data_IF_298701602156
#
_entry.id   IF_298701602156
#
_cell.length_a   1.000
_cell.length_b   1.000
_cell.length_c   1.000
_cell.angle_alpha   90.00
_cell.angle_beta   90.00
_cell.angle_gamma   90.00
#
_symmetry.space_group_name_H-M   'P 1'
#
loop_
_entity.id
_entity.type
_entity.pdbx_description
1 polymer ?
#
# COMPACT_ATOMS: atom_id res chain seq x y z
N UNK A 1 -12.04 5.30 3.11
CA UNK A 1 -10.73 5.52 3.35
C UNK A 1 -10.73 6.34 4.84
N UNK A 2 -11.08 7.72 4.64
CA UNK A 2 -10.31 8.47 5.08
C UNK A 2 -11.65 8.84 6.11
N UNK A 3 -12.53 7.89 6.62
CA UNK A 3 -13.40 8.30 7.69
C UNK A 3 -12.21 8.87 8.88
N UNK A 4 -13.06 10.28 9.61
CA UNK A 4 -12.42 10.42 10.96
C UNK A 4 -12.63 9.50 11.90
N UNK A 5 -11.59 9.82 12.90
CA UNK A 5 -11.56 8.58 13.80
C UNK A 5 -12.23 8.83 15.10
N UNK A 6 -13.35 9.51 14.98
CA UNK A 6 -14.04 9.80 16.06
C UNK A 6 -15.14 8.59 16.33
N UNK A 7 -15.15 7.35 16.54
CA UNK A 7 -16.46 6.80 16.63
C UNK A 7 -16.98 6.92 18.17
N UNK A 8 -18.01 7.79 17.91
CA UNK A 8 -19.26 8.52 19.26
C UNK A 8 -19.81 6.53 20.01
N UNK A 9 -19.89 7.13 21.28
CA UNK A 9 -20.69 5.80 21.16
C UNK A 9 -21.85 5.72 21.75
N UNK A 10 -22.49 7.18 21.03
CA UNK A 10 -23.89 7.75 20.27
C UNK A 10 -23.94 6.70 18.97
N UNK A 11 -22.83 6.18 18.36
CA UNK A 11 -23.30 6.10 16.74
C UNK A 11 -24.29 4.79 17.13
N UNK A 12 -25.13 4.12 17.76
CA UNK A 12 -26.36 3.46 17.82
C UNK A 12 -26.03 2.33 18.99
N UNK A 13 -26.53 0.91 18.29
CA UNK A 13 -26.54 0.08 19.49
C UNK A 13 -25.32 -1.03 19.02
N UNK A 14 -24.29 -0.54 18.38
CA UNK A 14 -22.77 -1.32 17.97
C UNK A 14 -21.77 -1.19 19.27
N UNK A 15 -20.92 -2.29 19.36
CA UNK A 15 -20.59 -2.66 20.65
C UNK A 15 -18.97 -1.56 20.16
N UNK A 16 -18.57 -1.75 19.15
CA UNK A 16 -17.61 -1.12 18.59
C UNK A 16 -17.19 -0.73 17.56
N UNK A 17 -16.38 0.36 17.03
CA UNK A 17 -16.81 0.92 15.44
C UNK A 17 -16.48 -0.61 14.21
N UNK A 18 -15.59 -1.21 15.00
CA UNK A 18 -14.89 -2.69 13.99
C UNK A 18 -16.32 -3.30 13.91
N UNK A 19 -17.04 -3.79 14.62
CA UNK A 19 -17.72 -4.40 14.94
C UNK A 19 -19.42 -3.57 13.97
N UNK A 20 -19.25 -2.06 14.02
CA UNK A 20 -20.46 -1.32 13.31
C UNK A 20 -20.01 -1.38 11.43
N UNK A 21 -18.86 -1.36 11.68
CA UNK A 21 -18.16 -1.58 9.93
C UNK A 21 -18.58 -2.80 9.26
N UNK A 22 -18.33 -4.03 10.24
CA UNK A 22 -18.20 -5.00 9.67
C UNK A 22 -20.07 -5.55 9.30
N UNK A 23 -20.94 -4.99 10.26
CA UNK A 23 -22.25 -5.48 9.89
C UNK A 23 -22.86 -4.30 8.53
N UNK A 24 -22.55 -3.23 8.46
CA UNK A 24 -22.50 -2.26 7.52
C UNK A 24 -21.64 -3.20 6.01
N UNK A 25 -21.05 -3.68 5.80
CA UNK A 25 -20.30 -4.75 5.15
C UNK A 25 -20.75 -5.64 4.73
N UNK A 26 -21.68 -6.73 5.54
CA UNK A 26 -22.04 -7.60 5.80
C UNK A 26 -23.40 -7.08 4.81
N UNK A 27 -24.48 -6.04 5.73
CA UNK A 27 -25.81 -6.18 4.92
C UNK A 27 -25.47 -5.37 3.41
N UNK A 28 -24.23 -4.55 2.98
CA UNK A 28 -24.07 -4.24 1.08
C UNK A 28 -23.72 -5.49 1.08
N UNK A 29 -22.87 -6.62 1.19
CA UNK A 29 -22.77 -8.02 0.54
C UNK A 29 -24.14 -8.44 0.22
N UNK A 30 -25.26 -8.63 1.42
CA UNK A 30 -26.42 -9.31 1.06
C UNK A 30 -27.42 -7.92 -0.10
N UNK A 31 -27.15 -7.24 -0.01
CA UNK A 31 -27.58 -6.06 -0.67
C UNK A 31 -27.76 -5.78 -2.49
N UNK A 32 -26.80 -6.06 -2.65
CA UNK A 32 -25.39 -5.98 -4.13
C UNK A 32 -25.72 -7.62 -4.63
N UNK A 33 -25.43 -8.32 -3.66
CA UNK A 33 -25.09 -9.63 -4.39
C UNK A 33 -24.02 -9.96 -5.41
N UNK A 34 -23.02 -9.05 -4.64
CA UNK A 34 -21.52 -8.97 -5.25
C UNK A 34 -20.65 -9.64 -4.51
N UNK A 35 -19.73 -9.96 -4.42
CA UNK A 35 -18.36 -10.12 -3.90
C UNK A 35 -17.70 -8.69 -3.83
N UNK A 36 -17.78 -8.23 -2.37
CA UNK A 36 -16.86 -7.10 -1.86
C UNK A 36 -15.92 -7.20 -1.22
N UNK A 37 -14.68 -6.15 -1.25
CA UNK A 37 -13.71 -6.22 -0.65
C UNK A 37 -13.87 -5.10 -0.26
N UNK A 38 -13.09 -5.41 1.46
CA UNK A 38 -13.60 -4.32 2.55
C UNK A 38 -12.19 -3.61 2.81
N UNK A 39 -12.17 -2.19 2.35
CA UNK A 39 -10.51 -1.47 2.85
C UNK A 39 -11.27 -0.58 4.56
N UNK A 40 -10.56 -1.52 5.22
CA UNK A 40 -10.54 -1.16 6.85
C UNK A 40 -10.22 0.54 7.06
N UNK A 41 -10.73 0.94 8.14
CA UNK A 41 -9.89 2.57 8.85
C UNK A 41 -8.79 2.31 8.46
N UNK A 42 -8.50 0.98 9.39
CA UNK A 42 -6.89 0.92 10.12
C UNK A 42 -6.60 -0.12 9.02
N UNK A 43 -5.82 0.36 8.14
CA UNK A 43 -5.50 -0.77 6.89
C UNK A 43 -3.99 -0.83 6.78
N UNK A 44 -2.98 -0.20 7.80
CA UNK A 44 -1.67 -0.26 8.43
C UNK A 44 -1.34 -0.47 9.27
N UNK A 45 -0.56 -0.57 10.36
CA UNK A 45 -0.11 -0.78 11.50
C UNK A 45 -0.30 0.87 11.94
N UNK A 46 0.90 1.48 11.41
CA UNK A 46 0.83 3.15 11.47
C UNK A 46 -0.18 3.79 12.37
N UNK A 47 -1.63 3.23 11.62
CA UNK A 47 -2.84 4.24 11.45
C UNK A 47 -3.72 3.84 12.85
N UNK A 48 -2.64 2.85 13.91
CA UNK A 48 -3.07 2.54 15.00
C UNK A 48 -2.94 3.24 16.00
N UNK A 49 -3.88 3.82 16.79
CA UNK A 49 -3.93 5.26 17.87
C UNK A 49 -3.34 4.42 19.09
N UNK A 50 -2.75 4.08 19.62
CA UNK A 50 -2.34 3.27 21.19
C UNK A 50 -3.28 3.73 22.25
N UNK A 51 -3.51 5.08 22.10
CA UNK A 51 -4.35 5.75 23.13
C UNK A 51 -5.89 5.44 22.70
N UNK A 52 -6.26 5.16 22.02
CA UNK A 52 -7.61 4.72 21.70
C UNK A 52 -7.89 3.56 21.57
N UNK A 53 -8.86 2.96 23.05
CA UNK A 53 -9.47 1.49 22.90
C UNK A 53 -9.81 1.30 21.48
N UNK A 54 -10.57 1.75 21.12
CA UNK A 54 -11.57 1.40 19.93
C UNK A 54 -10.24 1.25 18.34
N UNK A 55 -9.39 1.97 18.89
CA UNK A 55 -8.45 1.58 17.83
C UNK A 55 -7.32 0.41 17.87
N UNK A 56 -7.48 0.36 19.08
CA UNK A 56 -6.55 -1.04 19.47
C UNK A 56 -7.52 -2.22 19.24
N UNK A 57 -8.44 -2.24 19.14
CA UNK A 57 -9.48 -3.46 18.93
C UNK A 57 -10.43 -3.27 17.48
N UNK A 58 -10.06 -2.31 16.98
CA UNK A 58 -11.22 -2.36 15.51
C UNK A 58 -10.84 -3.48 14.62
N UNK A 59 -9.37 -3.70 14.54
CA UNK A 59 -9.32 -4.93 13.68
C UNK A 59 -10.00 -6.39 14.09
N UNK A 60 -9.84 -6.50 15.43
CA UNK A 60 -10.31 -7.54 15.78
C UNK A 60 -11.95 -7.85 16.29
N UNK A 61 -12.19 -6.68 16.12
CA UNK A 61 -13.38 -6.70 16.20
C UNK A 61 -14.46 -6.62 14.39
N UNK A 62 -14.04 -6.20 13.75
CA UNK A 62 -14.15 -6.08 11.92
C UNK A 62 -14.12 -7.95 11.68
N UNK A 63 -13.27 -8.65 11.95
CA UNK A 63 -12.40 -9.63 11.03
C UNK A 63 -13.84 -10.54 12.34
N UNK A 64 -14.02 -10.55 13.70
CA UNK A 64 -14.98 -11.22 14.33
C UNK A 64 -16.29 -11.30 14.20
N UNK A 65 -16.74 -10.34 13.14
CA UNK A 65 -18.37 -10.05 12.93
C UNK A 65 -18.16 -10.09 10.96
N UNK A 66 -17.44 -9.87 10.22
CA UNK A 66 -17.41 -9.88 9.14
C UNK A 66 -17.39 -11.09 8.44
N UNK A 67 -18.80 -11.18 7.35
CA UNK A 67 -18.19 -12.67 6.66
C UNK A 67 -16.87 -13.70 6.35
N UNK A 68 -17.10 -14.79 7.13
CA UNK A 68 -15.47 -14.84 6.58
C UNK A 68 -14.73 -15.53 5.29
N UNK A 69 -15.25 -15.01 4.51
CA UNK A 69 -14.79 -15.35 3.04
C UNK A 69 -14.48 -14.02 2.35
N UNK A 70 -14.83 -12.73 3.02
CA UNK A 70 -14.85 -11.30 3.26
C UNK A 70 -13.03 -11.08 3.07
N UNK A 71 -12.84 -10.36 1.48
CA UNK A 71 -11.55 -10.22 1.56
C UNK A 71 -11.27 -8.75 2.21
N UNK A 72 -10.07 -9.13 3.04
CA UNK A 72 -9.49 -7.22 3.76
C UNK A 72 -8.20 -6.72 3.17
N UNK A 73 -8.72 -5.67 3.02
CA UNK A 73 -7.17 -4.50 2.37
C UNK A 73 -6.57 -4.28 3.38
N UNK A 74 -5.14 -4.64 3.14
CA UNK A 74 -3.33 -3.95 3.86
C UNK A 74 -3.01 -3.71 3.51
N UNK A 75 -2.26 -3.04 3.65
CA UNK A 75 -0.97 -1.93 3.32
C UNK A 75 0.28 -2.53 4.25
N UNK A 76 0.32 -3.13 5.43
CA UNK A 76 1.70 -3.53 6.12
C UNK A 76 1.97 -2.91 7.69
N UNK A 77 3.23 -2.80 7.99
CA UNK A 77 3.67 -1.91 9.33
C UNK A 77 3.18 -0.27 8.76
N UNK A 78 3.12 0.37 7.51
CA UNK A 78 2.67 1.73 7.13
C UNK A 78 2.29 1.39 5.78
N UNK A 79 1.57 2.86 5.54
CA UNK A 79 0.63 3.14 4.61
C UNK A 79 1.60 3.16 2.96
N UNK A 80 2.69 2.65 2.93
CA UNK A 80 4.07 2.53 2.08
C UNK A 80 5.19 1.94 2.54
N UNK A 81 4.28 0.13 2.81
CA UNK A 81 4.79 -0.42 3.65
C UNK A 81 5.81 -1.36 3.02
N UNK A 82 6.97 -1.79 3.57
CA UNK A 82 7.84 -2.33 3.59
C UNK A 82 8.04 -3.62 4.02
N UNK A 83 7.12 -3.83 4.77
CA UNK A 83 7.10 -5.22 5.64
C UNK A 83 5.57 -5.31 5.65
N UNK A 84 5.44 -6.63 5.66
CA UNK A 84 3.97 -7.22 5.81
C UNK A 84 3.85 -7.68 7.18
N UNK A 85 2.85 -7.86 8.12
CA UNK A 85 2.55 -7.95 9.26
C UNK A 85 2.77 -7.14 10.64
N UNK A 86 2.42 -7.38 11.46
CA UNK A 86 2.63 -6.74 12.73
C UNK A 86 1.58 -7.04 13.36
N UNK A 87 1.49 -6.35 14.73
CA UNK A 87 0.66 -6.76 15.51
C UNK A 87 -1.10 -6.47 15.34
N UNK A 88 -1.55 -5.76 14.50
CA UNK A 88 -2.87 -5.01 13.91
C UNK A 88 -3.40 -6.43 12.97
N UNK A 89 -2.20 -6.28 12.00
CA UNK A 89 -2.70 -7.20 10.75
C UNK A 89 -2.83 -8.65 11.46
N UNK A 90 -2.47 -9.32 12.69
CA UNK A 90 -2.67 -10.72 13.35
C UNK A 90 -4.00 -10.70 13.69
N UNK A 91 -4.93 -10.14 13.02
CA UNK A 91 -6.43 -10.22 13.64
C UNK A 91 -6.81 -10.85 11.88
N UNK A 92 -6.12 -10.61 10.88
CA UNK A 92 -6.39 -10.82 9.61
C UNK A 92 -5.79 -11.80 8.79
N UNK A 93 -6.59 -13.46 9.07
CA UNK A 93 -6.26 -14.07 8.06
C UNK A 93 -5.59 -14.30 6.89
N UNK A 94 -4.38 -15.22 6.46
CA UNK A 94 -4.10 -14.87 5.26
C UNK A 94 -4.95 -15.26 4.35
N UNK A 95 -5.50 -15.66 3.89
CA UNK A 95 -6.04 -16.03 2.97
C UNK A 95 -7.45 -15.13 2.93
N UNK A 96 -7.62 -13.79 3.40
CA UNK A 96 -8.50 -13.07 3.53
C UNK A 96 -7.84 -11.92 3.11
N UNK A 97 -6.16 -11.69 3.78
CA UNK A 97 -5.75 -10.41 3.24
C UNK A 97 -5.14 -10.49 2.00
N UNK A 98 -5.56 -9.27 1.40
CA UNK A 98 -4.95 -8.32 -0.41
C UNK A 98 -4.63 -7.62 0.37
N UNK A 99 -2.95 -7.50 -0.11
CA UNK A 99 -1.67 -6.62 0.23
C UNK A 99 -1.91 -5.32 -1.02
N UNK A 100 -2.17 -4.29 -0.54
CA UNK A 100 -2.55 -2.91 -0.73
C UNK A 100 -0.80 -2.13 -1.04
N UNK A 101 -0.45 -2.20 -2.54
CA UNK A 101 0.98 -1.99 -2.20
C UNK A 101 1.02 -0.39 -3.13
N UNK A 102 1.47 0.31 -2.09
CA UNK A 102 1.60 1.90 -2.35
C UNK A 102 3.20 2.44 -2.41
N UNK A 103 3.91 1.02 -3.13
CA UNK A 103 5.31 1.58 -3.69
C UNK A 103 5.59 2.41 -4.90
N UNK A 104 4.73 2.36 -5.63
CA UNK A 104 4.57 3.67 -6.90
C UNK A 104 3.99 4.56 -6.70
N UNK A 105 2.91 4.12 -5.75
CA UNK A 105 2.00 5.28 -5.95
C UNK A 105 2.54 7.05 -5.09
N UNK A 106 2.04 8.03 -6.22
CA UNK A 106 2.20 9.04 -6.16
C UNK A 106 1.12 10.01 -5.63
N UNK A 107 0.24 9.81 -5.32
CA UNK A 107 -0.89 10.83 -4.96
C UNK A 107 -0.33 11.11 -3.83
N UNK A 108 0.10 10.78 -2.66
CA UNK A 108 1.07 11.94 -1.60
C UNK A 108 1.88 12.16 -1.45
N UNK A 109 2.76 12.20 -3.09
CA UNK A 109 3.86 13.45 -3.43
C UNK A 109 3.75 13.57 -5.01
N UNK A 110 2.99 14.15 -4.89
CA UNK A 110 2.53 14.61 -6.70
C UNK A 110 3.48 14.69 -7.59
N UNK A 111 4.42 15.61 -6.79
CA UNK A 111 5.98 16.05 -7.58
C UNK A 111 6.69 14.75 -7.89
N UNK A 112 6.64 13.19 -7.14
CA UNK A 112 7.52 12.93 -7.58
C UNK A 112 7.24 11.52 -7.90
N UNK A 113 8.05 10.78 -8.91
CA UNK A 113 7.22 9.43 -9.70
C UNK A 113 8.78 8.59 -8.53
N UNK A 114 8.13 7.28 -8.77
CA UNK A 114 8.99 6.40 -8.11
C UNK A 114 9.11 5.16 -9.25
N UNK A 115 9.68 4.80 -9.88
CA UNK A 115 10.15 3.95 -10.69
C UNK A 115 11.54 2.90 -10.59
N UNK A 116 11.48 2.75 -9.45
CA UNK A 116 12.75 1.95 -9.24
C UNK A 116 12.52 0.49 -8.95
N UNK A 117 13.64 -0.42 -8.99
CA UNK A 117 13.16 -1.88 -8.26
C UNK A 117 12.24 -2.18 -7.38
N UNK A 118 11.14 -3.07 -8.33
CA UNK A 118 9.87 -3.51 -7.28
C UNK A 118 10.44 -4.43 -5.63
N UNK A 119 10.12 -3.47 -4.65
CA UNK A 119 10.37 -4.38 -3.54
C UNK A 119 9.65 -5.47 -2.92
N UNK A 120 9.51 -6.65 -3.60
CA UNK A 120 8.19 -6.97 -2.59
C UNK A 120 8.59 -7.50 -1.59
N UNK A 121 7.49 -7.57 -0.98
CA UNK A 121 7.76 -7.89 0.38
C UNK A 121 7.73 -9.41 0.33
N UNK A 122 8.56 -10.63 1.15
CA UNK A 122 8.33 -11.87 1.06
C UNK A 122 7.35 -12.71 0.93
N UNK A 123 6.69 -12.02 1.79
CA UNK A 123 5.00 -12.77 2.51
C UNK A 123 3.94 -12.34 1.70
N UNK A 124 4.17 -11.52 0.66
CA UNK A 124 3.12 -10.97 0.25
C UNK A 124 2.62 -11.83 -1.01
N UNK A 125 1.46 -12.86 -1.38
CA UNK A 125 0.87 -13.48 -2.13
C UNK A 125 -0.31 -12.90 -2.70
N UNK A 126 -1.33 -11.95 -2.67
CA UNK A 126 -2.23 -11.58 -3.02
C UNK A 126 -2.24 -9.72 -3.13
N UNK A 127 -1.30 -8.87 -4.20
CA UNK A 127 -1.32 -8.06 -4.17
C UNK A 127 -2.12 -7.11 -5.07
N UNK A 128 -2.82 -5.63 -4.48
CA UNK A 128 -3.58 -5.03 -4.86
C UNK A 128 -2.47 -3.31 -5.49
N UNK A 129 -2.42 -3.41 -6.34
CA UNK A 129 -0.65 -2.37 -6.68
C UNK A 129 -2.05 -0.87 -6.70
N UNK A 130 -1.51 0.21 -6.16
CA UNK A 130 -2.24 1.52 -6.08
C UNK A 130 -0.99 2.16 -7.30
N UNK A 131 -1.56 2.28 -8.59
CA UNK A 131 -0.68 3.18 -9.43
C UNK A 131 -0.67 4.29 -9.32
N UNK A 132 -0.01 4.85 -10.39
CA UNK A 132 0.46 6.57 -10.38
C UNK A 132 -0.64 7.29 -10.90
N UNK A 133 -1.68 6.49 -11.72
CA UNK A 133 -2.45 6.67 -12.96
C UNK A 133 -2.22 7.43 -14.03
N UNK A 134 -0.73 7.06 -14.59
CA UNK A 134 -0.18 7.62 -15.55
C UNK A 134 -0.14 6.34 -16.49
N UNK A 135 -0.99 6.10 -17.61
CA UNK A 135 -0.83 5.02 -18.09
C UNK A 135 0.28 4.50 -18.50
N UNK A 136 1.42 5.08 -19.44
CA UNK A 136 2.29 4.83 -20.03
C UNK A 136 3.16 4.44 -18.80
N UNK A 137 3.81 5.01 -17.79
CA UNK A 137 4.64 4.99 -17.04
C UNK A 137 3.66 3.57 -16.43
N UNK A 138 2.81 3.22 -15.94
CA UNK A 138 1.92 2.15 -15.02
C UNK A 138 2.14 0.98 -15.54
N UNK A 139 2.02 0.85 -17.12
CA UNK A 139 2.41 0.31 -18.24
C UNK A 139 4.09 -0.29 -18.20
N UNK A 140 5.07 0.25 -17.82
CA UNK A 140 6.44 0.49 -17.38
C UNK A 140 6.44 -0.37 -15.83
N UNK A 141 6.01 -0.20 -14.67
CA UNK A 141 5.46 -0.01 -13.67
C UNK A 141 5.76 -1.60 -14.08
N UNK A 142 4.42 -1.77 -14.67
CA UNK A 142 3.80 -3.32 -14.37
C UNK A 142 5.22 -4.36 -15.06
N UNK A 143 5.97 -4.11 -15.92
CA UNK A 143 6.96 -4.81 -16.29
C UNK A 143 8.35 -4.76 -15.12
N UNK A 144 8.36 -3.67 -14.65
CA UNK A 144 9.49 -3.38 -13.62
C UNK A 144 9.27 -4.77 -12.57
N UNK A 145 7.48 -4.76 -11.96
CA UNK A 145 7.12 -5.86 -11.09
C UNK A 145 7.35 -7.12 -11.68
N UNK A 146 7.25 -7.39 -12.55
CA UNK A 146 7.86 -8.62 -12.87
C UNK A 146 9.44 -9.39 -13.09
N UNK A 147 9.95 -7.96 -12.80
CA UNK A 147 11.76 -8.11 -12.54
C UNK A 147 12.13 -8.37 -10.70
N UNK A 148 11.11 -7.57 -10.56
CA UNK A 148 11.42 -7.75 -9.13
C UNK A 148 12.60 -6.35 -8.27
N UNK A 149 13.34 -7.25 -7.66
CA UNK A 149 14.19 -5.93 -7.33
C UNK A 149 15.81 -6.77 -7.80
N UNK A 150 15.49 -7.10 -9.14
CA UNK A 150 17.02 -7.19 -10.00
C UNK A 150 17.34 -5.74 -10.55
N UNK A 151 18.32 -5.08 -9.99
CA UNK A 151 18.61 -4.43 -10.47
C UNK A 151 19.18 -4.12 -12.12
N UNK A 152 19.90 -5.31 -12.72
CA UNK A 152 20.71 -5.34 -13.50
C UNK A 152 19.39 -5.33 -14.50
N UNK A 153 18.83 -5.78 -14.90
CA UNK A 153 17.23 -6.84 -15.41
C UNK A 153 16.58 -4.94 -15.20
N UNK A 154 16.21 -4.33 -14.69
CA UNK A 154 16.02 -2.95 -14.17
C UNK A 154 16.15 -2.11 -15.38
N UNK A 155 17.52 -1.66 -15.24
CA UNK A 155 18.41 -1.02 -15.99
C UNK A 155 18.37 -1.34 -17.13
N UNK A 156 18.10 -2.79 -17.88
CA UNK A 156 17.93 -2.92 -19.14
C UNK A 156 16.63 -2.99 -19.62
N UNK A 157 15.63 -2.76 -18.79
CA UNK A 157 14.34 -2.61 -19.30
C UNK A 157 14.46 -1.00 -18.94
N UNK A 158 14.46 -0.40 -18.54
CA UNK A 158 14.12 1.34 -18.20
C UNK A 158 15.44 1.80 -19.53
N UNK A 159 16.22 1.19 -20.10
CA UNK A 159 17.44 1.39 -20.91
C UNK A 159 16.37 1.59 -22.72
N UNK A 160 15.63 0.75 -22.43
CA UNK A 160 14.75 0.70 -23.82
C UNK A 160 13.79 1.53 -23.87
N UNK A 161 13.71 2.43 -22.89
CA UNK A 161 12.32 3.15 -22.58
C UNK A 161 13.03 5.19 -22.45
N UNK A 162 14.06 4.73 -21.34
CA UNK A 162 14.66 5.98 -21.10
C UNK A 162 15.96 6.04 -21.21
N UNK A 163 16.23 7.94 -21.23
CA UNK A 163 17.16 7.74 -22.17
C UNK A 163 18.91 7.67 -21.21
N UNK A 164 20.07 7.40 -21.46
CA UNK A 164 21.11 6.99 -20.24
C UNK A 164 21.46 8.04 -19.24
N UNK A 165 21.52 9.09 -19.31
CA UNK A 165 21.43 10.35 -18.35
C UNK A 165 20.33 9.88 -17.31
N UNK A 166 19.57 9.40 -17.70
CA UNK A 166 18.29 9.00 -16.35
C UNK A 166 18.83 8.16 -15.79
N UNK A 167 20.06 7.63 -15.89
CA UNK A 167 20.39 6.35 -14.27
C UNK A 167 21.33 7.13 -13.96
N UNK A 168 21.56 8.64 -14.35
CA UNK A 168 22.76 9.42 -13.01
C UNK A 168 22.16 9.56 -12.01
N UNK A 169 20.41 10.20 -12.22
CA UNK A 169 19.49 10.63 -11.33
C UNK A 169 18.94 9.41 -10.84
N UNK A 170 19.06 8.21 -11.16
CA UNK A 170 17.68 7.51 -10.58
C UNK A 170 18.15 6.94 -9.21
N UNK A 171 18.77 7.49 -8.04
CA UNK A 171 18.63 7.68 -6.89
C UNK A 171 17.24 8.63 -6.68
N UNK A 172 16.98 9.58 -7.49
CA UNK A 172 15.62 10.48 -6.86
C UNK A 172 14.23 9.84 -7.42
N UNK A 173 14.60 8.72 -8.18
CA UNK A 173 12.92 8.07 -8.79
C UNK A 173 13.54 6.43 -8.28
N UNK A 174 14.18 5.89 -7.33
CA UNK A 174 14.56 5.03 -6.62
C UNK A 174 12.99 4.38 -6.07
N UNK A 175 12.75 4.93 -4.78
CA UNK A 175 11.92 4.51 -3.59
C UNK A 175 11.71 5.27 -2.87
N UNK A 176 10.63 5.29 -2.52
CA UNK A 176 9.84 6.09 -1.72
C UNK A 176 10.23 6.17 -0.32
N UNK A 177 9.86 6.98 0.64
CA UNK A 177 10.27 6.75 2.03
C UNK A 177 10.22 5.53 2.78
N UNK A 178 11.74 5.53 3.47
CA UNK A 178 11.51 4.16 4.63
C UNK A 178 12.39 3.26 4.02
N UNK A 179 12.08 3.62 2.67
CA UNK A 179 13.27 2.30 1.42
C UNK A 179 14.29 2.26 1.57
N UNK A 180 15.49 1.46 2.21
CA UNK A 180 16.70 1.77 1.66
C UNK A 180 16.81 1.89 0.05
N UNK A 181 17.68 3.23 -0.39
CA UNK A 181 17.80 3.14 -1.35
C UNK A 181 19.17 2.30 -2.13
N UNK A 182 19.02 1.88 -3.65
CA UNK A 182 19.38 0.96 -4.26
C UNK A 182 20.63 1.37 -5.20
N UNK A 183 20.47 3.08 -5.13
CA UNK A 183 21.44 3.43 -5.74
C UNK A 183 21.93 5.07 -5.09
N UNK A 184 22.91 4.79 -5.24
CA UNK A 184 24.25 6.20 -4.70
C UNK A 184 23.90 7.63 -5.20
N UNK A 185 23.32 8.28 -4.11
CA UNK A 185 23.11 9.56 -4.51
C UNK A 185 24.27 10.55 -5.41
N UNK A 186 23.54 11.20 -6.64
CA UNK A 186 24.73 11.67 -7.66
C UNK A 186 25.53 13.16 -6.77
N UNK A 187 27.02 13.22 -7.08
CA UNK A 187 27.06 14.84 -6.77
C UNK A 187 25.83 15.84 -7.46
N UNK A 188 25.86 17.00 -6.97
CA UNK A 188 24.46 18.13 -7.26
C UNK A 188 24.82 18.56 -8.75
N UNK A 189 26.06 18.94 -9.05
CA UNK A 189 26.18 19.08 -10.06
C UNK A 189 26.26 18.29 -11.43
N UNK A 190 26.61 17.33 -11.13
CA UNK A 190 26.33 15.84 -11.79
C UNK A 190 24.77 15.29 -12.35
N UNK A 191 24.12 15.61 -11.58
CA UNK A 191 22.52 15.62 -11.07
C UNK A 191 21.61 16.83 -11.98
N UNK A 192 22.68 17.86 -12.00
CA UNK A 192 22.03 19.17 -12.54
C UNK A 192 22.01 18.98 -14.19
N UNK A 193 23.42 18.58 -14.09
CA UNK A 193 23.93 18.49 -16.07
C UNK A 193 23.11 17.51 -17.13
N UNK A 194 22.18 16.42 -16.00
CA UNK A 194 21.50 15.09 -16.51
C UNK A 194 20.50 15.81 -16.78
N UNK A 195 19.37 16.68 -16.37
CA UNK A 195 18.18 17.66 -16.35
C UNK A 195 18.24 18.39 -17.36
N UNK A 196 19.48 19.18 -18.23
CA UNK A 196 19.37 19.85 -19.17
C UNK A 196 19.50 19.28 -20.32
#
# INVERSE_FOLDING_TARGET
DDIAADFDDRAGPFESEGTAHAELANHLMQAVDRPVIVVPRIYADSLVDVADPNSLSYLKDLTAKLAPDCPIVYCGNDIVAHRIGGDASGHIADSRMLIWDNFYANDYCPRRLFIGPWRRPAEASNILLNPTGLIETDKLLLEVMLIGDDVDKWRDLLGQHLPPAFFTVAYYFDAPYGFAPKFAPPPVEVALAAVD
#
